data_IF_040314415530
#
_entry.id   IF_040314415530
#
_cell.length_a   1.000
_cell.length_b   1.000
_cell.length_c   1.000
_cell.angle_alpha   90.00
_cell.angle_beta   90.00
_cell.angle_gamma   90.00
#
_symmetry.space_group_name_H-M   'P 1'
#
loop_
_entity.id
_entity.type
_entity.pdbx_description
1 polymer ?
#
# COMPACT_ATOMS: atom_id res chain seq x y z
N UNK A 1 -6.43 -15.26 21.62
CA UNK A 1 -6.93 -16.27 20.82
C UNK A 1 -8.70 -15.36 22.00
N UNK A 2 -8.82 -16.10 22.88
CA UNK A 2 -10.39 -15.94 23.88
C UNK A 2 -10.08 -14.41 24.14
N UNK A 3 -8.58 -13.46 24.62
CA UNK A 3 -9.02 -12.08 24.74
C UNK A 3 -9.55 -11.29 23.73
N UNK A 4 -9.14 -11.77 21.97
CA UNK A 4 -9.40 -10.74 21.07
C UNK A 4 -11.00 -11.36 20.77
N UNK A 5 -11.19 -12.33 20.92
CA UNK A 5 -12.87 -12.67 21.08
C UNK A 5 -14.20 -11.38 21.72
N UNK A 6 -13.48 -11.69 23.43
CA UNK A 6 -13.35 -10.91 24.67
C UNK A 6 -13.58 -9.53 23.90
N UNK A 7 -13.05 -8.89 23.12
CA UNK A 7 -12.73 -7.30 22.63
C UNK A 7 -13.81 -6.53 21.85
N UNK A 8 -14.61 -7.67 21.28
CA UNK A 8 -15.94 -7.82 20.76
C UNK A 8 -15.98 -5.90 20.08
N UNK A 9 -14.73 -6.01 19.21
CA UNK A 9 -14.51 -4.81 18.31
C UNK A 9 -15.63 -3.95 17.77
N UNK A 10 -16.48 -5.19 16.94
CA UNK A 10 -17.85 -4.74 16.07
C UNK A 10 -18.43 -3.88 16.83
N UNK A 11 -19.04 -4.33 17.85
CA UNK A 11 -19.93 -3.28 18.57
C UNK A 11 -19.67 -2.21 19.44
N UNK A 12 -18.06 -2.12 19.30
CA UNK A 12 -17.94 -0.41 20.41
C UNK A 12 -17.90 0.35 19.25
N UNK A 13 -18.89 0.91 18.63
CA UNK A 13 -19.37 1.80 17.77
C UNK A 13 -18.44 3.10 17.84
N UNK A 14 -18.09 3.82 19.28
CA UNK A 14 -17.54 4.70 19.73
C UNK A 14 -16.17 4.62 19.36
N UNK A 15 -15.03 3.77 18.72
CA UNK A 15 -13.96 3.68 18.78
C UNK A 15 -14.01 3.98 17.15
N UNK A 16 -12.91 4.98 16.86
CA UNK A 16 -12.66 5.67 15.32
C UNK A 16 -11.02 5.83 15.17
N UNK A 17 -10.34 4.76 16.20
CA UNK A 17 -9.22 4.98 16.29
C UNK A 17 -8.68 3.69 16.82
N UNK A 18 -8.06 3.00 15.74
CA UNK A 18 -7.21 1.87 16.56
C UNK A 18 -5.68 1.27 15.76
N UNK A 19 -5.19 0.69 17.29
CA UNK A 19 -3.98 0.24 17.28
C UNK A 19 -4.20 -1.48 17.56
N UNK A 20 -3.37 -2.34 16.49
CA UNK A 20 -3.49 -3.93 16.39
C UNK A 20 -1.93 -4.08 16.63
N UNK A 21 -1.67 -4.44 17.98
CA UNK A 21 0.25 -4.57 18.06
C UNK A 21 0.01 -5.92 18.43
N UNK A 22 1.11 -6.51 17.48
CA UNK A 22 1.06 -8.11 17.42
C UNK A 22 2.60 -8.22 18.45
N UNK A 23 2.77 -8.84 19.38
CA UNK A 23 4.15 -8.90 20.38
C UNK A 23 4.17 -10.29 20.95
N UNK A 24 3.21 -11.35 20.27
CA UNK A 24 3.58 -12.54 20.57
C UNK A 24 5.26 -13.23 20.64
N UNK A 25 5.54 -13.65 21.75
CA UNK A 25 6.71 -14.75 21.95
C UNK A 25 6.79 -16.31 22.02
N UNK A 26 5.59 -16.26 20.83
CA UNK A 26 5.76 -17.70 20.88
C UNK A 26 6.36 -18.52 19.35
N UNK A 27 6.95 -19.62 19.71
CA UNK A 27 7.76 -19.66 18.47
C UNK A 27 7.12 -19.41 16.78
N UNK A 28 7.84 -19.29 15.74
CA UNK A 28 7.54 -18.23 15.23
C UNK A 28 6.28 -18.98 14.18
N UNK A 29 6.16 -20.35 13.96
CA UNK A 29 5.31 -20.96 13.01
C UNK A 29 3.97 -20.59 13.96
N UNK A 30 4.08 -21.37 15.17
CA UNK A 30 2.70 -20.82 16.12
C UNK A 30 2.09 -19.99 16.13
N UNK A 31 3.21 -18.51 16.16
CA UNK A 31 2.89 -16.77 16.14
C UNK A 31 2.28 -16.65 15.07
N UNK A 32 2.43 -17.32 13.89
CA UNK A 32 2.34 -16.75 12.06
C UNK A 32 0.86 -17.55 12.30
N UNK A 33 0.78 -18.57 12.97
CA UNK A 33 -1.35 -19.07 13.26
C UNK A 33 -1.82 -17.73 14.08
N UNK A 34 -1.04 -17.78 14.54
CA UNK A 34 -1.85 -17.03 16.13
C UNK A 34 -2.57 -15.79 15.71
N UNK A 35 -1.73 -14.83 15.20
CA UNK A 35 -1.72 -13.82 14.76
C UNK A 35 -2.83 -13.36 13.65
N UNK A 36 -3.02 -14.56 12.50
CA UNK A 36 -3.52 -14.90 11.56
C UNK A 36 -5.30 -14.89 12.38
N UNK A 37 -5.78 -15.88 13.27
CA UNK A 37 -6.59 -15.59 13.79
C UNK A 37 -7.10 -15.37 14.90
N UNK A 38 -6.27 -14.29 15.60
CA UNK A 38 -6.35 -12.59 16.02
C UNK A 38 -7.31 -11.91 15.13
N UNK A 39 -6.54 -11.89 13.75
CA UNK A 39 -6.39 -10.50 13.11
C UNK A 39 -8.12 -10.74 12.58
N UNK A 40 -8.70 -12.11 12.25
CA UNK A 40 -9.73 -12.84 11.75
C UNK A 40 -10.72 -12.20 12.50
N UNK A 41 -10.77 -12.55 13.85
CA UNK A 41 -11.46 -12.46 14.87
C UNK A 41 -11.85 -11.17 15.46
N UNK A 42 -11.04 -10.40 15.77
CA UNK A 42 -11.34 -8.51 16.11
C UNK A 42 -12.39 -7.85 15.52
N UNK A 43 -12.40 -8.45 14.25
CA UNK A 43 -13.91 -7.48 13.51
C UNK A 43 -14.14 -5.94 14.12
N UNK A 44 -13.20 -5.21 14.10
CA UNK A 44 -13.45 -3.83 14.15
C UNK A 44 -14.84 -3.17 13.14
N UNK A 45 -15.92 -2.61 14.03
CA UNK A 45 -16.54 -1.28 14.09
C UNK A 45 -16.09 -1.09 12.53
N UNK A 46 -17.29 -0.92 11.20
CA UNK A 46 -16.96 -0.39 9.97
C UNK A 46 -16.96 1.60 10.12
N UNK A 47 -16.96 2.11 11.51
CA UNK A 47 -16.96 3.30 11.87
C UNK A 47 -15.67 4.13 12.45
N UNK A 48 -14.75 2.64 11.80
CA UNK A 48 -13.30 3.17 12.02
C UNK A 48 -12.37 4.30 11.19
N UNK A 49 -11.65 5.25 11.37
CA UNK A 49 -11.49 6.13 10.68
C UNK A 49 -9.61 5.90 10.79
N UNK A 50 -9.23 5.39 11.74
CA UNK A 50 -7.54 5.22 11.77
C UNK A 50 -7.57 3.75 11.76
N UNK A 51 -6.58 3.22 11.40
CA UNK A 51 -5.88 1.80 11.90
C UNK A 51 -4.95 1.38 11.50
N UNK A 52 -4.08 1.12 12.33
CA UNK A 52 -2.71 0.92 13.04
C UNK A 52 -2.34 -0.85 12.99
N UNK A 53 -1.41 -1.54 12.08
CA UNK A 53 -1.75 -2.98 12.49
C UNK A 53 0.43 -3.11 12.29
N UNK A 54 0.58 -3.51 13.74
CA UNK A 54 1.83 -3.65 13.76
C UNK A 54 2.39 -4.65 14.30
N UNK A 55 3.76 -5.60 13.75
CA UNK A 55 4.19 -6.34 13.96
C UNK A 55 3.78 -7.85 13.70
N UNK A 56 2.48 -7.69 13.39
CA UNK A 56 1.59 -8.87 12.35
C UNK A 56 2.79 -10.13 11.27
N UNK A 57 2.62 -11.00 11.93
CA UNK A 57 3.61 -12.21 11.51
C UNK A 57 2.66 -13.52 10.28
N UNK A 58 1.66 -13.11 10.24
CA UNK A 58 0.67 -13.46 8.87
C UNK A 58 1.76 -13.24 7.80
N UNK A 59 1.03 -13.93 6.64
CA UNK A 59 1.42 -13.96 5.35
C UNK A 59 0.93 -13.12 4.33
N UNK A 60 -0.69 -12.82 4.18
CA UNK A 60 -1.54 -11.42 4.20
C UNK A 60 -2.11 -10.94 5.16
N UNK A 61 -2.70 -9.99 4.77
CA UNK A 61 -3.66 -9.36 5.74
C UNK A 61 -5.04 -9.22 4.57
N UNK A 62 -5.41 -9.92 4.59
CA UNK A 62 -6.75 -10.04 4.25
C UNK A 62 -7.91 -10.83 5.07
N UNK A 63 -8.08 -10.58 6.15
CA UNK A 63 -9.52 -10.24 6.77
C UNK A 63 -10.59 -10.11 5.95
N UNK A 64 -12.13 -10.58 6.61
CA UNK A 64 -13.26 -10.56 6.11
C UNK A 64 -14.03 -8.87 6.35
N UNK A 65 -13.25 -8.33 7.17
CA UNK A 65 -13.41 -6.93 7.56
C UNK A 65 -12.97 -5.79 7.38
N UNK A 66 -11.99 -6.11 6.49
CA UNK A 66 -10.97 -4.86 6.26
C UNK A 66 -11.87 -3.70 4.86
N UNK A 67 -12.36 -5.04 4.36
CA UNK A 67 -13.32 -3.73 2.87
C UNK A 67 -14.67 -3.40 3.80
N UNK A 68 -14.91 -3.93 4.32
CA UNK A 68 -15.74 -3.76 5.30
C UNK A 68 -16.01 -2.05 5.61
N UNK A 69 -14.08 -1.58 6.05
CA UNK A 69 -13.93 -0.37 6.57
C UNK A 69 -14.34 0.60 6.00
N UNK A 70 -15.39 1.07 5.76
CA UNK A 70 -16.01 1.91 4.62
C UNK A 70 -16.03 3.77 4.82
N UNK A 71 -15.70 3.60 6.11
CA UNK A 71 -15.13 5.18 6.95
C UNK A 71 -13.52 5.37 6.97
N UNK A 72 -13.00 4.08 6.89
CA UNK A 72 -11.19 4.13 6.92
C UNK A 72 -10.89 5.84 6.04
N UNK A 73 -9.95 6.28 6.93
CA UNK A 73 -9.48 7.42 6.22
C UNK A 73 -7.86 6.79 6.55
N UNK A 74 -7.39 6.62 7.28
CA UNK A 74 -5.70 6.44 7.83
C UNK A 74 -5.58 4.52 8.09
N UNK A 75 -4.46 4.07 7.26
CA UNK A 75 -4.19 3.30 7.15
C UNK A 75 -2.73 3.05 7.44
N UNK A 76 -2.05 2.28 8.76
CA UNK A 76 -0.33 2.16 8.85
C UNK A 76 -0.22 0.69 9.04
N UNK A 77 0.84 0.29 8.44
CA UNK A 77 1.15 -1.31 8.40
C UNK A 77 2.59 -0.94 8.72
N UNK A 78 3.34 -1.60 10.00
CA UNK A 78 4.43 -1.68 10.30
C UNK A 78 4.69 -2.51 10.94
N UNK A 79 6.10 -3.58 10.37
CA UNK A 79 6.86 -4.49 10.78
C UNK A 79 5.98 -5.76 10.24
N UNK A 80 5.79 -5.71 9.59
CA UNK A 80 4.73 -6.81 9.21
C UNK A 80 5.63 -8.08 8.06
N UNK A 81 7.04 -7.84 8.45
CA UNK A 81 7.53 -8.92 7.47
C UNK A 81 7.89 -9.99 6.55
N UNK A 82 6.77 -10.41 7.21
CA UNK A 82 6.06 -11.69 6.36
C UNK A 82 5.16 -11.67 5.60
N UNK A 83 4.29 -10.29 5.04
CA UNK A 83 3.20 -10.08 4.71
C UNK A 83 4.14 -10.50 2.76
N UNK A 84 3.61 -11.24 2.38
CA UNK A 84 3.88 -11.80 0.92
C UNK A 84 3.11 -11.45 -0.19
N UNK A 85 1.71 -10.88 -0.11
CA UNK A 85 0.72 -10.03 -0.89
C UNK A 85 0.28 -9.32 -0.20
N UNK A 86 0.02 -7.76 -1.22
CA UNK A 86 -0.73 -6.52 -0.39
C UNK A 86 -2.10 -7.08 -0.23
N UNK A 87 -2.62 -6.49 0.51
CA UNK A 87 -4.34 -6.46 1.06
C UNK A 87 -5.03 -5.74 0.02
N UNK A 88 -6.25 -6.07 -0.61
CA UNK A 88 -6.78 -5.03 -1.43
C UNK A 88 -7.65 -4.07 -1.26
N UNK A 89 -6.88 -3.28 -0.94
CA UNK A 89 -7.37 -1.52 -0.52
C UNK A 89 -7.65 -1.07 -1.71
N UNK A 90 -7.51 -0.94 -2.56
CA UNK A 90 -8.20 -0.19 -3.66
C UNK A 90 -9.84 0.33 -3.69
N UNK A 91 -10.26 -0.35 -3.28
CA UNK A 91 -11.82 -0.29 -2.83
C UNK A 91 -11.94 -0.05 -1.80
N UNK A 92 -11.08 1.17 -1.00
CA UNK A 92 -11.73 1.86 0.17
C UNK A 92 -11.68 3.09 -0.08
N UNK A 93 -13.10 3.59 -0.11
CA UNK A 93 -14.03 4.60 -0.61
C UNK A 93 -13.02 6.13 0.40
N UNK A 94 -12.72 5.83 1.55
CA UNK A 94 -12.38 6.71 2.11
C UNK A 94 -10.95 7.36 2.44
N UNK A 95 -9.75 6.33 1.89
CA UNK A 95 -8.75 6.39 2.71
C UNK A 95 -8.04 7.35 2.08
N UNK A 96 -7.24 8.24 2.82
CA UNK A 96 -6.74 9.41 2.58
C UNK A 96 -5.21 9.41 2.72
N UNK A 97 -4.76 8.36 3.40
CA UNK A 97 -3.23 8.12 3.97
C UNK A 97 -3.10 6.38 4.08
N UNK A 98 -1.92 6.38 3.56
CA UNK A 98 -1.51 4.70 3.10
C UNK A 98 0.16 4.53 3.69
N UNK A 99 0.27 3.70 4.31
CA UNK A 99 1.66 4.02 5.19
C UNK A 99 2.08 2.24 4.82
N UNK A 100 2.96 1.82 4.67
CA UNK A 100 3.07 0.70 4.65
C UNK A 100 5.15 0.99 4.89
N UNK A 101 5.70 0.09 5.66
CA UNK A 101 6.53 0.26 5.99
C UNK A 101 7.41 -1.19 6.74
N UNK A 102 8.82 -1.45 6.45
CA UNK A 102 9.34 -3.09 6.96
C UNK A 102 8.20 -4.21 6.76
N UNK A 103 7.22 -3.89 5.18
CA UNK A 103 7.27 -5.06 4.78
C UNK A 103 7.68 -6.15 3.93
N UNK A 104 9.01 -6.53 4.54
CA UNK A 104 10.15 -7.45 4.08
C UNK A 104 10.23 -8.20 2.91
N UNK A 105 9.30 -9.05 3.29
CA UNK A 105 8.98 -10.23 1.99
C UNK A 105 8.13 -9.85 0.54
N UNK A 106 7.56 -8.76 0.52
CA UNK A 106 6.54 -8.09 -0.37
C UNK A 106 7.73 -8.15 -1.83
N UNK A 107 7.63 -8.98 -2.79
CA UNK A 107 8.33 -8.85 -3.83
C UNK A 107 8.00 -8.23 -4.98
N UNK A 108 5.96 -8.02 -5.18
CA UNK A 108 5.24 -7.47 -6.22
C UNK A 108 4.05 -6.97 -5.61
N UNK A 109 3.73 -5.93 -5.82
CA UNK A 109 3.01 -4.87 -5.84
C UNK A 109 2.18 -5.31 -6.84
N UNK A 110 0.95 -5.70 -7.12
CA UNK A 110 0.18 -6.24 -8.09
C UNK A 110 -1.27 -5.98 -8.67
N UNK A 111 -1.98 -5.91 -8.96
CA UNK A 111 -3.42 -5.70 -9.88
C UNK A 111 -4.08 -5.95 -8.15
N UNK A 112 -3.75 -7.37 -7.00
CA UNK A 112 -4.46 -7.35 -6.12
C UNK A 112 -4.40 -6.38 -4.81
N UNK A 113 -3.65 -5.20 -4.75
CA UNK A 113 -3.77 -4.50 -4.38
C UNK A 113 -4.79 -3.19 -4.28
N UNK A 114 -5.07 -3.13 -5.90
CA UNK A 114 -6.16 -2.32 -6.19
C UNK A 114 -7.94 -2.80 -5.83
N UNK A 115 -7.53 -4.18 -5.40
CA UNK A 115 -8.72 -5.35 -5.12
C UNK A 115 -9.32 -5.46 -6.72
N UNK A 116 -8.80 -5.47 -7.89
CA UNK A 116 -9.52 -6.04 -8.78
C UNK A 116 -9.72 -7.58 -8.70
N UNK A 117 -10.22 -8.54 -8.93
CA UNK A 117 -10.76 -9.48 -8.98
C UNK A 117 -10.83 -9.49 -10.50
N UNK A 118 -10.19 -10.60 -11.07
CA UNK A 118 -10.34 -10.95 -12.59
C UNK A 118 -11.68 -11.94 -12.68
N UNK A 119 -12.66 -12.04 -11.97
CA UNK A 119 -13.81 -12.45 -12.00
C UNK A 119 -14.91 -11.70 -12.66
N UNK A 120 -14.58 -10.60 -12.24
CA UNK A 120 -15.13 -9.34 -12.69
C UNK A 120 -15.42 -9.05 -14.54
N UNK A 121 -14.50 -9.88 -15.09
CA UNK A 121 -14.50 -9.78 -16.57
C UNK A 121 -15.29 -10.39 -17.38
N UNK A 122 -16.24 -11.67 -16.83
CA UNK A 122 -17.06 -12.60 -17.78
C UNK A 122 -18.54 -11.94 -17.70
N UNK A 123 -18.80 -11.01 -17.56
CA UNK A 123 -20.58 -10.65 -17.24
C UNK A 123 -21.07 -9.32 -17.85
N UNK A 124 -20.34 -8.45 -17.60
CA UNK A 124 -20.76 -6.90 -17.74
C UNK A 124 -19.94 -6.38 -18.94
N UNK A 125 -20.43 -5.80 -19.58
CA UNK A 125 -19.84 -4.69 -20.85
C UNK A 125 -19.11 -3.86 -20.05
N UNK A 126 -17.98 -3.52 -19.59
CA UNK A 126 -17.04 -2.73 -18.88
C UNK A 126 -17.15 -1.27 -19.38
N UNK A 127 -18.70 -0.91 -19.11
CA UNK A 127 -18.94 0.67 -19.90
C UNK A 127 -19.03 1.38 -18.12
N UNK A 128 -18.11 0.95 -17.48
CA UNK A 128 -18.52 1.88 -15.80
C UNK A 128 -17.13 2.34 -15.77
N UNK A 129 -16.73 3.53 -15.81
CA UNK A 129 -15.40 3.89 -15.12
C UNK A 129 -15.23 3.67 -13.44
N UNK A 130 -13.91 2.46 -13.37
CA UNK A 130 -13.53 2.48 -12.28
C UNK A 130 -12.67 3.25 -11.46
N UNK A 131 -13.10 4.21 -10.00
CA UNK A 131 -11.85 4.59 -9.78
C UNK A 131 -11.49 3.84 -8.34
N UNK A 132 -10.39 3.71 -8.83
CA UNK A 132 -9.70 2.98 -7.27
C UNK A 132 -8.69 4.21 -6.49
N UNK A 133 -9.09 3.83 -5.33
CA UNK A 133 -8.33 4.57 -3.94
C UNK A 133 -9.02 6.23 -4.39
N UNK A 134 -10.20 6.54 -4.49
CA UNK A 134 -10.73 7.73 -5.11
C UNK A 134 -10.26 9.18 -4.14
N UNK A 135 -9.94 8.89 -2.83
CA UNK A 135 -9.76 9.88 -1.83
C UNK A 135 -8.22 9.77 -1.50
N UNK A 136 -7.42 8.91 -1.69
CA UNK A 136 -6.02 8.60 -1.64
C UNK A 136 -4.99 10.07 -2.08
N UNK A 137 -4.60 10.47 -1.08
CA UNK A 137 -3.99 11.77 -0.52
C UNK A 137 -2.29 11.80 -0.95
N UNK A 138 -2.00 10.39 0.41
CA UNK A 138 -0.85 9.99 0.70
C UNK A 138 -0.34 8.84 0.33
N UNK A 139 0.53 8.13 -0.13
CA UNK A 139 0.62 6.85 -0.06
C UNK A 139 2.44 6.52 0.00
N UNK A 140 3.01 5.84 1.19
CA UNK A 140 3.90 5.61 1.62
C UNK A 140 4.72 4.59 1.42
N UNK A 141 6.07 4.27 1.15
CA UNK A 141 6.30 2.33 1.18
C UNK A 141 7.97 3.05 1.65
N UNK A 142 7.92 2.60 3.24
CA UNK A 142 9.22 2.29 3.74
C UNK A 142 10.02 0.83 4.00
N UNK A 143 11.25 0.85 3.49
CA UNK A 143 11.89 0.00 3.93
C UNK A 143 11.41 -1.60 3.36
N UNK A 144 11.13 -1.73 2.08
CA UNK A 144 10.45 -2.89 1.51
C UNK A 144 11.71 -3.61 1.15
N UNK A 145 12.66 -4.02 1.17
CA UNK A 145 13.63 -4.34 0.92
C UNK A 145 13.65 -5.77 -0.14
N UNK A 146 12.70 -6.55 -0.10
CA UNK A 146 12.73 -7.69 -1.48
C UNK A 146 11.32 -7.17 -2.68
N UNK A 147 10.75 -5.92 -2.59
CA UNK A 147 10.47 -5.08 -3.34
C UNK A 147 10.52 -4.68 -4.77
N UNK A 148 10.38 -5.76 -5.61
CA UNK A 148 11.17 -5.31 -6.74
C UNK A 148 9.94 -4.80 -8.26
N UNK A 149 8.91 -5.09 -8.22
CA UNK A 149 8.17 -4.54 -8.79
C UNK A 149 7.04 -4.08 -8.43
N UNK A 150 6.66 -3.00 -8.88
CA UNK A 150 4.93 -2.31 -9.02
C UNK A 150 4.28 -2.32 -10.34
N UNK A 151 3.04 -2.90 -10.56
CA UNK A 151 2.20 -3.36 -11.65
C UNK A 151 1.09 -2.95 -11.30
N UNK A 152 0.68 -1.84 -11.65
CA UNK A 152 -1.14 -1.79 -11.24
C UNK A 152 -1.92 -2.05 -12.82
N UNK A 153 -1.14 -2.51 -13.77
CA UNK A 153 -2.14 -2.34 -15.13
C UNK A 153 -1.90 -3.88 -16.03
N UNK A 154 -0.96 -4.75 -15.68
CA UNK A 154 -1.02 -5.87 -16.62
C UNK A 154 -2.25 -6.35 -16.26
N UNK A 155 -3.66 -6.44 -17.15
CA UNK A 155 -4.57 -6.42 -17.53
C UNK A 155 -5.82 -5.32 -18.01
N UNK A 156 -5.66 -4.17 -17.86
CA UNK A 156 -6.20 -2.97 -17.94
C UNK A 156 -5.64 -2.58 -19.15
N UNK A 157 -6.16 -2.18 -20.17
CA UNK A 157 -6.01 -1.23 -21.44
C UNK A 157 -6.15 0.12 -21.06
N UNK A 158 -5.42 1.06 -21.11
CA UNK A 158 -5.74 2.52 -21.16
C UNK A 158 -7.60 3.17 -21.67
N UNK A 159 -7.94 2.48 -22.63
CA UNK A 159 -9.25 2.29 -22.53
C UNK A 159 -10.06 1.93 -22.06
N UNK A 160 -10.16 0.97 -20.55
CA UNK A 160 -10.76 0.82 -20.00
C UNK A 160 -11.38 1.92 -18.81
N UNK A 161 -11.54 2.75 -19.08
CA UNK A 161 -11.96 4.15 -18.06
C UNK A 161 -11.25 3.68 -16.79
N UNK A 162 -10.41 3.27 -16.25
CA UNK A 162 -9.66 3.37 -15.04
C UNK A 162 -9.40 4.62 -14.72
N UNK A 163 -9.41 5.10 -13.68
CA UNK A 163 -9.04 5.89 -13.01
C UNK A 163 -8.51 5.96 -11.32
N UNK A 164 -7.13 5.29 -11.37
CA UNK A 164 -6.37 4.58 -10.24
C UNK A 164 -5.58 6.17 -9.28
N UNK A 165 -5.88 6.32 -8.10
CA UNK A 165 -5.56 7.36 -7.13
C UNK A 165 -6.00 8.77 -7.70
N UNK A 166 -7.03 9.31 -8.29
CA UNK A 166 -6.87 10.63 -8.55
C UNK A 166 -6.85 11.63 -7.84
N UNK A 167 -6.71 11.27 -6.34
CA UNK A 167 -6.32 12.28 -5.51
C UNK A 167 -4.88 12.30 -4.93
N UNK A 168 -3.69 11.72 -5.49
CA UNK A 168 -2.60 11.35 -4.68
C UNK A 168 -1.98 12.63 -5.33
N UNK A 169 -1.68 12.90 -3.87
CA UNK A 169 -0.72 14.45 -4.09
C UNK A 169 0.79 14.25 -3.60
N UNK A 170 1.35 13.02 -2.47
CA UNK A 170 2.38 12.54 -1.95
C UNK A 170 2.83 11.20 -2.11
N UNK A 171 3.81 10.82 -2.79
CA UNK A 171 3.75 9.90 -3.11
C UNK A 171 5.33 9.76 -2.38
N UNK A 172 5.98 8.54 -1.67
CA UNK A 172 7.47 8.80 -0.78
C UNK A 172 7.62 7.08 -0.92
N UNK A 173 8.75 6.96 -1.24
CA UNK A 173 9.58 5.32 -1.50
C UNK A 173 11.09 5.45 -0.85
N UNK A 174 11.48 5.15 0.17
CA UNK A 174 12.23 5.01 1.14
C UNK A 174 12.83 4.17 1.84
N UNK A 175 14.11 3.34 1.15
CA UNK A 175 14.55 2.36 1.84
C UNK A 175 14.20 0.61 1.02
N UNK A 176 14.07 1.06 -0.65
CA UNK A 176 13.28 0.21 -1.20
C UNK A 176 14.32 -0.52 -2.45
N UNK A 177 15.29 -0.84 -1.81
CA UNK A 177 16.59 -1.06 -3.10
C UNK A 177 16.67 -1.85 -4.26
N UNK A 178 15.14 -2.57 -4.09
CA UNK A 178 15.09 -3.84 -5.24
C UNK A 178 14.38 -2.85 -6.48
N UNK A 179 13.59 -2.42 -6.18
CA UNK A 179 12.26 -1.58 -6.91
C UNK A 179 12.42 -1.07 -8.41
N UNK A 180 12.50 -1.67 -9.63
CA UNK A 180 12.51 -1.48 -10.66
C UNK A 180 12.16 -0.16 -11.55
N UNK A 181 10.57 0.18 -11.24
CA UNK A 181 10.03 1.26 -11.84
C UNK A 181 8.80 1.19 -11.03
N UNK A 182 8.92 2.58 -11.27
CA UNK A 182 7.01 3.22 -11.01
C UNK A 182 6.14 2.49 -11.91
N UNK A 183 4.95 2.40 -11.38
CA UNK A 183 3.58 1.61 -12.41
C UNK A 183 3.52 3.47 -13.11
N UNK A 184 2.86 2.99 -14.81
CA UNK A 184 2.47 3.91 -16.13
C UNK A 184 1.31 4.79 -15.31
N UNK A 185 0.60 4.79 -13.90
CA UNK A 185 -0.61 5.32 -13.73
C UNK A 185 -0.53 6.03 -12.76
N UNK A 186 0.92 6.51 -12.10
CA UNK A 186 1.79 7.71 -11.49
C UNK A 186 1.79 8.64 -12.12
N UNK A 187 1.72 8.35 -13.53
CA UNK A 187 2.06 10.17 -14.41
C UNK A 187 1.01 10.26 -14.52
N UNK A 188 -0.09 9.88 -13.85
CA UNK A 188 -1.80 10.03 -14.73
C UNK A 188 -2.42 11.42 -13.14
N UNK A 189 -1.55 10.76 -12.09
CA UNK A 189 -1.84 11.32 -10.84
C UNK A 189 -1.92 12.57 -10.73
N UNK A 190 -2.27 13.71 -10.08
CA UNK A 190 -2.22 15.03 -9.65
C UNK A 190 -1.02 14.99 -8.23
N UNK A 191 0.16 14.12 -8.31
CA UNK A 191 0.97 14.47 -7.56
C UNK A 191 1.80 16.05 -7.61
N UNK A 192 1.90 16.03 -5.94
CA UNK A 192 2.81 17.23 -6.53
C UNK A 192 4.17 17.30 -5.25
N UNK A 193 4.35 16.12 -4.81
CA UNK A 193 5.25 15.78 -4.41
C UNK A 193 6.01 14.11 -4.29
N UNK A 194 7.16 14.29 -4.80
CA UNK A 194 7.63 12.65 -4.97
C UNK A 194 9.04 12.67 -4.42
N UNK A 195 9.14 11.51 -3.33
CA UNK A 195 10.43 11.56 -2.63
C UNK A 195 10.66 10.20 -2.92
N UNK A 196 11.63 9.99 -3.51
CA UNK A 196 12.39 8.83 -3.44
C UNK A 196 14.33 8.71 -2.98
N UNK A 197 14.39 8.13 -1.49
CA UNK A 197 15.42 7.67 -1.36
C UNK A 197 15.83 6.55 -0.44
N UNK A 198 17.19 6.40 -0.65
CA UNK A 198 17.80 4.74 -0.39
C UNK A 198 17.36 3.65 -1.53
N UNK A 199 16.78 4.00 -2.62
CA UNK A 199 16.06 3.45 -3.71
C UNK A 199 16.97 3.31 -4.38
N UNK A 200 18.43 2.66 -4.97
CA UNK A 200 19.19 3.06 -6.12
C UNK A 200 18.82 2.47 -7.37
N UNK A 201 18.11 1.64 -7.87
CA UNK A 201 17.16 0.63 -9.16
C UNK A 201 16.46 2.04 -9.87
N UNK A 202 15.50 1.98 -8.40
CA UNK A 202 14.30 2.96 -9.17
C UNK A 202 14.90 4.38 -9.14
N UNK A 203 16.04 5.08 -8.43
CA UNK A 203 16.52 6.60 -8.83
C UNK A 203 17.56 6.15 -10.14
N UNK A 204 18.63 5.66 -10.19
CA UNK A 204 19.07 5.04 -11.49
C UNK A 204 18.06 5.36 -12.85
N UNK A 205 17.01 4.37 -12.76
CA UNK A 205 15.74 4.09 -13.58
C UNK A 205 15.28 5.59 -14.01
N UNK A 206 15.11 6.53 -13.25
CA UNK A 206 14.16 7.75 -13.07
C UNK A 206 15.20 8.46 -13.94
N UNK A 207 16.97 8.64 -13.28
CA UNK A 207 17.76 9.59 -13.75
C UNK A 207 18.55 8.90 -15.50
N UNK A 208 18.10 7.57 -15.78
CA UNK A 208 18.20 7.44 -17.22
C UNK A 208 17.34 7.42 -18.33
N UNK A 209 16.38 8.11 -18.33
CA UNK A 209 15.03 8.58 -18.69
C UNK A 209 15.88 9.91 -19.65
N UNK A 210 17.01 9.62 -20.27
CA UNK A 210 17.14 10.15 -21.66
C UNK A 210 17.10 9.45 -22.69
N UNK A 211 15.99 8.18 -22.59
CA UNK A 211 15.94 7.32 -23.82
C UNK A 211 14.39 6.57 -24.22
N UNK A 212 13.88 7.17 -25.27
CA UNK A 212 12.77 7.19 -25.41
C UNK A 212 11.01 8.10 -24.87
N UNK A 213 11.37 8.00 -23.39
CA UNK A 213 10.38 8.71 -22.97
C UNK A 213 10.55 9.92 -21.96
N UNK A 214 12.47 10.50 -22.86
CA UNK A 214 12.51 11.61 -22.15
C UNK A 214 11.85 13.26 -22.05
N UNK A 215 10.86 13.14 -22.81
CA UNK A 215 10.26 14.38 -22.46
C UNK A 215 9.10 14.54 -22.21
N UNK A 216 8.42 13.80 -20.88
CA UNK A 216 7.24 13.49 -20.26
C UNK A 216 7.79 13.23 -19.13
N UNK A 217 8.67 13.12 -18.33
CA UNK A 217 8.62 12.71 -16.99
C UNK A 217 9.23 14.08 -16.28
N UNK A 218 8.93 15.48 -17.33
CA UNK A 218 9.46 16.88 -17.06
C UNK A 218 8.26 17.66 -16.62
N UNK A 219 7.28 17.10 -16.81
CA UNK A 219 6.20 17.98 -16.87
C UNK A 219 5.11 17.68 -15.02
N UNK A 220 5.74 17.16 -14.72
CA UNK A 220 5.19 16.71 -12.70
C UNK A 220 5.52 18.76 -12.71
N UNK A 221 4.88 19.67 -12.52
CA UNK A 221 5.66 20.26 -11.52
C UNK A 221 5.44 20.90 -10.01
N UNK A 222 7.00 20.91 -9.37
CA UNK A 222 7.42 21.43 -8.42
C UNK A 222 7.16 20.13 -7.03
N UNK A 223 8.13 19.62 -6.59
CA UNK A 223 9.60 19.33 -6.30
C UNK A 223 10.16 18.32 -6.53
N UNK A 224 11.12 18.08 -7.25
CA UNK A 224 12.33 16.75 -7.45
C UNK A 224 13.02 16.99 -5.96
N UNK A 225 12.69 16.84 -4.71
CA UNK A 225 13.91 16.82 -4.07
C UNK A 225 14.56 15.42 -3.88
N UNK A 226 15.09 15.25 -4.81
CA UNK A 226 16.72 14.19 -4.35
C UNK A 226 17.53 14.56 -3.36
N UNK A 227 17.08 14.31 -1.95
CA UNK A 227 18.16 14.59 -1.25
C UNK A 227 19.27 13.48 -1.57
N UNK A 228 20.41 14.30 -1.97
CA UNK A 228 21.60 13.66 -2.23
C UNK A 228 22.27 13.91 -0.93
N UNK A 229 22.16 12.77 0.24
CA UNK A 229 23.30 12.72 1.36
C UNK A 229 24.72 12.56 0.27
N UNK A 230 25.77 13.65 0.52
CA UNK A 230 26.88 13.27 0.67
C UNK A 230 27.36 12.85 1.84
N UNK A 231 27.77 11.06 1.12
CA UNK A 231 28.78 11.60 2.17
C UNK A 231 29.94 12.26 2.83
N UNK A 232 30.10 12.70 3.60
CA UNK A 232 31.40 13.02 4.23
C UNK A 232 32.06 11.98 4.64
N UNK A 233 32.87 11.19 4.03
CA UNK A 233 33.88 10.46 4.47
C UNK A 233 34.98 11.41 5.30
N UNK A 234 34.36 11.42 6.81
CA UNK A 234 35.16 12.08 8.19
C UNK A 234 36.22 10.26 8.53
N UNK A 235 37.46 10.97 7.67
CA UNK A 235 38.43 10.07 8.24
C UNK A 235 39.01 8.60 8.89
#
# INVERSE_FOLDING_TARGET
MVEAENARLKEKTQISHLRLEFDGKSEENRRKKNDVLILNVLEPHPNLEDLKIYRYKGSTIFPNWIMSLTKLKELEILGCKMLDCMPPLGKLPFLESLEIRNADSVKKVGVEFLGIEFEDKKDKGLTTSLILFPNLKSLKFWNMKEWEEWDGIVGLREEDGCNIMPCLQYLEIVGCPKLKALPHFVHKTPLKDLCIRESSILKEHCQKGKSEYGPKILQIPSTYIIHLQHQEDDR
#
